data_IF_822706927722
#
_entry.id   IF_822706927722
#
_cell.length_a   1.000
_cell.length_b   1.000
_cell.length_c   1.000
_cell.angle_alpha   90.00
_cell.angle_beta   90.00
_cell.angle_gamma   90.00
#
_symmetry.space_group_name_H-M   'P 1'
#
loop_
_entity.id
_entity.type
_entity.pdbx_description
1 polymer ?
#
# COMPACT_ATOMS: atom_id res chain seq x y z
N UNK A 1 26.12 16.77 -27.27
CA UNK A 1 26.01 16.64 -25.89
C UNK A 1 27.37 15.73 -25.20
N UNK A 2 27.42 15.96 -23.98
CA UNK A 2 28.41 15.51 -23.46
C UNK A 2 27.75 14.26 -22.85
N UNK A 3 27.99 12.80 -22.76
CA UNK A 3 27.14 11.95 -21.93
C UNK A 3 26.81 12.04 -20.32
N UNK A 4 27.71 13.02 -20.22
CA UNK A 4 27.96 13.62 -18.42
C UNK A 4 26.63 13.85 -18.09
N UNK A 5 26.42 15.38 -19.50
CA UNK A 5 25.05 16.59 -18.94
C UNK A 5 23.81 15.11 -18.82
N UNK A 6 23.63 13.72 -19.64
CA UNK A 6 22.90 13.09 -19.85
C UNK A 6 22.63 12.60 -18.16
N UNK A 7 23.29 12.68 -17.15
CA UNK A 7 23.37 12.26 -15.57
C UNK A 7 23.33 13.60 -14.92
N UNK A 8 22.99 14.78 -15.69
CA UNK A 8 22.52 15.90 -14.35
C UNK A 8 21.30 15.84 -14.26
N UNK A 9 21.53 15.51 -12.26
CA UNK A 9 20.41 15.61 -12.15
C UNK A 9 20.55 16.89 -11.14
N UNK A 10 19.01 17.48 -11.84
CA UNK A 10 18.55 18.73 -10.95
C UNK A 10 18.21 18.53 -9.46
N UNK A 11 18.62 19.79 -8.70
CA UNK A 11 18.07 20.00 -7.31
C UNK A 11 16.30 19.68 -7.14
N UNK A 12 15.46 20.02 -8.18
CA UNK A 12 14.14 19.81 -8.78
C UNK A 12 14.07 18.31 -8.53
N UNK A 13 14.77 17.20 -9.16
CA UNK A 13 14.09 15.70 -9.37
C UNK A 13 14.86 15.23 -7.61
N UNK A 14 15.93 16.07 -7.67
CA UNK A 14 16.08 15.21 -6.64
C UNK A 14 14.97 15.58 -5.30
N UNK A 15 14.54 16.49 -5.34
CA UNK A 15 13.33 16.76 -4.05
C UNK A 15 11.98 15.94 -4.70
N UNK A 16 11.85 16.13 -5.98
CA UNK A 16 10.84 14.93 -6.55
C UNK A 16 10.75 13.26 -5.79
N UNK A 17 12.00 13.16 -6.32
CA UNK A 17 12.46 11.87 -5.50
C UNK A 17 12.31 11.62 -4.13
N UNK A 18 12.80 12.24 -3.87
CA UNK A 18 12.66 12.63 -2.22
C UNK A 18 11.11 12.76 -1.19
N UNK A 19 10.14 12.94 -2.09
CA UNK A 19 8.69 13.46 -2.08
C UNK A 19 8.06 11.52 -2.12
N UNK A 20 8.37 11.09 -3.17
CA UNK A 20 8.50 9.85 -3.84
C UNK A 20 8.45 8.67 -2.43
N UNK A 21 9.52 8.94 -2.23
CA UNK A 21 9.95 8.22 -0.73
C UNK A 21 9.57 8.37 0.07
N UNK A 22 9.15 9.52 0.66
CA UNK A 22 8.15 9.64 1.67
C UNK A 22 6.24 9.49 1.93
N UNK A 23 6.43 9.44 0.30
CA UNK A 23 4.57 9.14 -0.05
C UNK A 23 4.94 7.55 0.17
N UNK A 24 6.09 6.69 -0.56
CA UNK A 24 5.92 5.64 -0.01
C UNK A 24 6.08 5.08 1.84
N UNK A 25 6.35 5.70 2.22
CA UNK A 25 7.13 4.87 3.36
C UNK A 25 5.70 5.44 3.92
N UNK A 26 5.06 6.87 4.00
CA UNK A 26 3.84 6.83 4.58
C UNK A 26 2.65 5.45 4.03
N UNK A 27 2.76 5.29 2.92
CA UNK A 27 1.96 4.20 2.69
C UNK A 27 2.17 2.95 2.99
N UNK A 28 3.41 2.71 3.79
CA UNK A 28 4.10 1.19 4.49
C UNK A 28 3.46 1.37 6.22
N UNK A 29 2.94 2.77 6.29
CA UNK A 29 2.55 2.84 7.67
C UNK A 29 0.79 2.74 7.65
N UNK A 30 0.31 3.38 6.30
CA UNK A 30 -1.59 3.53 6.22
C UNK A 30 -2.17 2.19 6.10
N UNK A 31 -1.54 1.45 4.71
CA UNK A 31 -1.91 0.04 4.39
C UNK A 31 -2.35 -0.90 5.27
N UNK A 32 -1.14 -1.14 6.40
CA UNK A 32 -1.25 -2.30 7.26
C UNK A 32 -2.29 -1.92 7.98
N UNK A 33 -2.77 -0.70 8.70
CA UNK A 33 -3.43 -0.36 9.88
C UNK A 33 -5.25 -0.14 9.26
N UNK A 34 -4.98 -0.19 7.50
CA UNK A 34 -6.09 -0.22 7.02
C UNK A 34 -6.55 -1.48 7.02
N UNK A 35 -5.76 -2.46 6.68
CA UNK A 35 -5.85 -3.77 6.54
C UNK A 35 -6.52 -4.11 7.93
N UNK A 36 -5.80 -3.95 9.25
CA UNK A 36 -6.30 -4.26 10.43
C UNK A 36 -7.48 -3.75 10.69
N UNK A 37 -8.07 -2.70 10.30
CA UNK A 37 -9.46 -2.14 10.72
C UNK A 37 -10.15 -3.35 9.49
N UNK A 38 -10.19 -3.35 8.38
CA UNK A 38 -10.97 -3.73 7.51
C UNK A 38 -11.25 -5.30 8.23
N UNK A 39 -9.83 -6.16 8.33
CA UNK A 39 -10.23 -7.79 9.06
C UNK A 39 -11.12 -7.14 10.26
N UNK A 40 -10.69 -6.29 11.24
CA UNK A 40 -11.77 -6.44 12.49
C UNK A 40 -13.25 -5.90 12.00
N UNK A 41 -13.70 -5.51 11.17
CA UNK A 41 -14.77 -5.20 10.52
C UNK A 41 -14.91 -6.83 10.42
N UNK A 42 -14.32 -7.34 9.37
CA UNK A 42 -14.92 -8.69 8.74
C UNK A 42 -15.33 -9.19 9.55
N UNK A 43 -13.84 -9.61 10.66
CA UNK A 43 -13.97 -10.93 11.96
C UNK A 43 -15.47 -10.32 12.89
N UNK A 44 -15.82 -9.16 12.72
CA UNK A 44 -17.25 -8.45 14.01
C UNK A 44 -18.22 -9.42 12.97
N UNK A 45 -18.06 -9.21 11.74
CA UNK A 45 -19.43 -9.23 10.72
C UNK A 45 -19.15 -10.82 10.88
N UNK A 46 -18.54 -11.81 11.02
CA UNK A 46 -18.44 -13.00 11.02
C UNK A 46 -18.81 -14.01 12.09
N UNK A 47 -18.34 -12.80 13.78
CA UNK A 47 -18.86 -13.27 14.36
C UNK A 47 -20.55 -12.85 15.21
N UNK A 48 -20.93 -11.69 14.83
CA UNK A 48 -22.30 -11.73 13.98
C UNK A 48 -23.18 -12.90 13.43
N UNK A 49 -22.47 -12.94 12.72
CA UNK A 49 -23.59 -13.60 11.63
C UNK A 49 -23.60 -15.66 12.03
N UNK A 50 -22.55 -15.84 13.11
CA UNK A 50 -22.74 -17.14 13.91
C UNK A 50 -23.48 -16.85 15.13
N UNK A 51 -23.41 -15.65 15.59
CA UNK A 51 -23.94 -15.93 16.96
C UNK A 51 -25.37 -15.49 16.96
N UNK A 52 -26.26 -14.78 15.80
CA UNK A 52 -27.56 -13.97 16.07
C UNK A 52 -28.10 -15.14 15.26
N UNK A 53 -29.34 -14.71 15.81
CA UNK A 53 -30.90 -15.28 15.12
C UNK A 53 -31.43 -15.04 14.04
N UNK A 54 -30.73 -14.19 12.92
CA UNK A 54 -31.11 -13.54 12.00
C UNK A 54 -31.74 -14.71 11.12
N UNK A 55 -32.89 -13.83 10.53
CA UNK A 55 -33.58 -14.29 9.22
C UNK A 55 -32.72 -14.72 7.65
N UNK A 56 -33.33 -16.07 7.77
CA UNK A 56 -32.21 -16.28 6.39
C UNK A 56 -32.12 -14.95 5.05
N UNK A 57 -32.64 -14.39 5.09
CA UNK A 57 -32.47 -13.17 3.89
C UNK A 57 -31.72 -12.19 4.52
N UNK A 58 -31.68 -12.09 5.69
CA UNK A 58 -30.59 -11.21 6.28
C UNK A 58 -28.90 -12.07 6.58
N UNK A 59 -29.13 -12.87 6.82
CA UNK A 59 -28.01 -14.31 6.48
C UNK A 59 -27.27 -13.86 5.01
N UNK A 60 -27.90 -14.22 4.00
CA UNK A 60 -27.66 -14.04 2.77
C UNK A 60 -26.57 -12.28 2.38
N UNK A 61 -27.63 -11.41 3.14
CA UNK A 61 -27.03 -9.48 2.96
C UNK A 61 -25.29 -9.89 3.84
N UNK A 62 -25.46 -10.42 5.16
CA UNK A 62 -24.18 -10.73 6.13
C UNK A 62 -22.97 -11.19 5.35
N UNK A 63 -23.64 -12.39 4.73
CA UNK A 63 -22.32 -13.14 3.68
C UNK A 63 -22.18 -12.25 2.52
N UNK A 64 -22.52 -11.44 1.74
CA UNK A 64 -22.42 -10.93 1.07
C UNK A 64 -21.68 -9.92 1.11
N UNK A 65 -21.68 -9.02 2.38
CA UNK A 65 -20.71 -7.79 2.69
C UNK A 65 -19.06 -8.70 3.31
N UNK A 66 -19.35 -10.02 3.72
CA UNK A 66 -18.23 -10.80 4.35
C UNK A 66 -17.67 -11.10 3.10
N UNK A 67 -18.15 -11.49 1.58
CA UNK A 67 -17.54 -11.34 0.59
C UNK A 67 -16.55 -10.87 0.20
N UNK A 68 -17.35 -9.02 0.19
CA UNK A 68 -17.15 -7.97 -0.36
C UNK A 68 -15.72 -7.18 0.61
N UNK A 69 -15.71 -7.63 1.68
CA UNK A 69 -14.50 -7.38 3.12
C UNK A 69 -13.17 -7.84 2.72
N UNK A 70 -13.73 -9.32 2.25
CA UNK A 70 -12.98 -10.47 1.63
C UNK A 70 -11.68 -9.79 0.54
N UNK A 71 -12.59 -9.71 0.09
CA UNK A 71 -12.15 -8.99 -1.31
C UNK A 71 -11.00 -7.85 -1.00
N UNK A 72 -11.43 -6.89 -0.32
CA UNK A 72 -11.10 -5.51 -0.02
C UNK A 72 -9.43 -6.02 1.27
N UNK A 73 -9.84 -7.10 1.81
CA UNK A 73 -8.42 -7.96 2.67
C UNK A 73 -7.23 -7.80 1.35
N UNK A 74 -7.99 -8.82 0.53
CA UNK A 74 -6.93 -9.21 -0.70
C UNK A 74 -6.18 -7.64 -1.48
N UNK A 75 -7.35 -7.41 -1.14
CA UNK A 75 -6.28 -5.98 -2.12
C UNK A 75 -5.62 -4.93 -1.43
N UNK A 76 -5.76 -4.78 -0.45
CA UNK A 76 -5.49 -4.35 0.39
C UNK A 76 -3.71 -5.16 1.23
N UNK A 77 -4.03 -6.61 1.11
CA UNK A 77 -2.41 -7.06 1.11
C UNK A 77 -1.45 -7.09 -0.45
N UNK A 78 -2.37 -6.98 -1.42
CA UNK A 78 -1.70 -6.87 -2.52
C UNK A 78 -1.39 -5.13 -2.79
N UNK A 79 -1.26 -3.92 -2.36
CA UNK A 79 -1.06 -2.81 -2.32
C UNK A 79 0.37 -2.61 -1.67
N UNK A 80 0.12 -3.27 -0.03
CA UNK A 80 1.45 -3.26 0.97
C UNK A 80 2.29 -4.21 -0.04
N UNK A 81 2.60 -5.07 -0.50
CA UNK A 81 3.54 -5.93 -1.17
C UNK A 81 3.83 -4.88 -2.19
N UNK A 82 3.46 -4.18 -2.87
CA UNK A 82 3.51 -3.24 -4.12
C UNK A 82 4.07 -2.15 -3.84
N UNK A 83 3.60 -1.54 -2.23
CA UNK A 83 4.11 -0.45 -1.31
C UNK A 83 5.47 -1.02 -1.21
N UNK A 84 6.13 -2.06 -0.55
CA UNK A 84 7.24 -2.53 -0.74
C UNK A 84 8.23 -2.79 -1.60
N UNK A 85 7.73 -2.91 -3.05
CA UNK A 85 8.49 -3.02 -4.64
C UNK A 85 9.34 -2.00 -4.50
N UNK A 86 7.49 -1.02 -4.79
CA UNK A 86 7.75 0.77 -4.79
C UNK A 86 9.40 1.29 -3.48
N UNK A 87 8.96 0.83 -2.62
CA UNK A 87 10.02 1.44 -1.65
C UNK A 87 11.63 0.53 -1.60
N UNK A 88 11.83 -0.39 -2.45
CA UNK A 88 13.20 -1.08 -3.21
C UNK A 88 13.04 -0.31 -4.37
N UNK A 89 12.48 -0.09 -5.22
CA UNK A 89 13.16 0.57 -6.51
C UNK A 89 13.25 2.05 -5.55
N UNK A 90 12.40 2.81 -4.96
CA UNK A 90 12.59 4.47 -4.57
C UNK A 90 14.57 4.32 -3.90
N UNK A 91 14.22 3.12 -3.01
CA UNK A 91 15.70 3.42 -2.34
C UNK A 91 17.15 3.04 -3.15
N UNK A 92 17.08 2.28 -4.11
CA UNK A 92 17.92 1.86 -5.02
C UNK A 92 18.28 3.08 -6.35
N UNK A 93 17.05 3.73 -6.54
CA UNK A 93 17.54 4.90 -7.43
C UNK A 93 17.93 6.06 -6.21
N UNK A 94 17.42 6.13 -5.60
CA UNK A 94 18.22 7.09 -4.46
C UNK A 94 19.58 6.68 -4.51
N UNK A 95 20.03 5.15 -4.17
CA UNK A 95 21.46 5.23 -4.11
C UNK A 95 22.23 5.24 -5.11
N UNK A 96 21.72 4.76 -6.62
CA UNK A 96 22.56 5.38 -7.69
C UNK A 96 22.79 6.76 -7.67
N UNK A 97 21.66 7.68 -7.80
CA UNK A 97 21.46 8.45 -7.89
C UNK A 97 22.64 9.56 -7.17
N UNK A 98 22.93 8.77 -5.45
CA UNK A 98 24.04 10.07 -5.13
C UNK A 98 25.21 9.03 -5.57
N UNK A 99 25.37 7.98 -5.80
CA UNK A 99 26.94 7.47 -6.41
C UNK A 99 26.89 8.39 -7.83
N UNK A 100 26.28 8.45 -8.53
CA UNK A 100 26.09 9.62 -9.26
C UNK A 100 26.76 10.87 -9.37
N UNK A 101 26.24 11.43 -8.22
CA UNK A 101 26.40 13.06 -7.18
C UNK A 101 27.75 13.14 -7.17
N UNK A 102 28.56 12.04 -6.69
CA UNK A 102 29.68 11.63 -5.87
C UNK A 102 30.93 11.69 -6.81
N UNK A 103 30.44 11.25 -8.25
CA UNK A 103 31.33 11.53 -9.15
C UNK A 103 31.41 12.35 -9.96
#
# INVERSE_FOLDING_TARGET
MSPLTDFNISFENRQELKVVEDMVLDLQVILPGLLDSITGVRNQCVNDFNTSTYKQNEKYQIEAIIGELNEYIQEAKFYIERAKTLKDKARSTAQLVRCLLQT
#
